data_IF_621345068710
#
_entry.id   IF_621345068710
#
_cell.length_a   1.000
_cell.length_b   1.000
_cell.length_c   1.000
_cell.angle_alpha   90.00
_cell.angle_beta   90.00
_cell.angle_gamma   90.00
#
_symmetry.space_group_name_H-M   'P 1'
#
loop_
_entity.id
_entity.type
_entity.pdbx_description
1 polymer ?
#
# COMPACT_ATOMS: atom_id res chain seq x y z
N UNK A 1 -9.31 -8.31 25.38
CA UNK A 1 -7.74 -8.54 25.31
C UNK A 1 -7.51 -9.06 23.74
N UNK A 2 -8.84 -9.85 22.97
CA UNK A 2 -8.29 -9.60 21.43
C UNK A 2 -8.34 -8.85 20.71
N UNK A 3 -8.94 -7.39 20.57
CA UNK A 3 -8.92 -5.97 20.46
C UNK A 3 -7.33 -5.55 19.88
N UNK A 4 -5.98 -5.96 20.87
CA UNK A 4 -4.59 -5.62 20.79
C UNK A 4 -3.81 -6.28 19.69
N UNK A 5 -4.63 -7.94 19.39
CA UNK A 5 -4.03 -8.79 18.22
C UNK A 5 -4.65 -8.59 16.90
N UNK A 6 -5.76 -7.70 16.83
CA UNK A 6 -6.51 -7.32 15.63
C UNK A 6 -5.50 -5.90 14.93
N UNK A 7 -5.14 -5.07 15.85
CA UNK A 7 -4.25 -4.22 15.77
C UNK A 7 -2.51 -4.08 15.09
N UNK A 8 -2.27 -5.58 16.14
CA UNK A 8 -0.88 -6.08 15.83
C UNK A 8 -0.53 -6.92 14.52
N UNK A 9 -1.68 -7.41 14.39
CA UNK A 9 -1.79 -7.83 12.71
C UNK A 9 -2.04 -7.16 11.52
N UNK A 10 -2.78 -6.16 11.88
CA UNK A 10 -2.55 -4.78 10.98
C UNK A 10 -1.87 -4.33 10.27
N UNK A 11 -0.75 -3.55 11.54
CA UNK A 11 0.45 -3.20 12.02
C UNK A 11 1.37 -4.09 11.06
N UNK A 12 1.47 -5.09 11.56
CA UNK A 12 2.33 -6.28 10.15
C UNK A 12 1.90 -6.74 9.16
N UNK A 13 0.99 -6.47 8.74
CA UNK A 13 -0.07 -6.40 7.06
C UNK A 13 0.54 -5.42 6.81
N UNK A 14 0.15 -3.88 7.44
CA UNK A 14 1.41 -2.78 6.49
C UNK A 14 2.43 -2.51 6.10
N UNK A 15 2.98 -3.22 6.97
CA UNK A 15 4.32 -2.87 7.26
C UNK A 15 5.27 -4.07 6.77
N UNK A 16 4.80 -5.19 5.93
CA UNK A 16 5.45 -6.53 4.99
C UNK A 16 4.80 -5.93 3.45
N UNK A 17 3.77 -5.24 3.63
CA UNK A 17 2.46 -4.70 2.52
C UNK A 17 3.25 -3.59 1.76
N UNK A 18 3.81 -2.75 2.33
CA UNK A 18 4.68 -1.15 2.16
C UNK A 18 5.51 -1.65 1.22
N UNK A 19 6.49 -2.03 1.83
CA UNK A 19 7.76 -2.61 1.47
C UNK A 19 8.10 -3.69 0.10
N UNK A 20 6.90 -4.36 -0.03
CA UNK A 20 6.44 -5.67 -0.99
C UNK A 20 6.26 -4.82 -2.12
N UNK A 21 5.49 -4.13 -2.12
CA UNK A 21 4.54 -2.81 -2.82
C UNK A 21 5.76 -1.67 -3.45
N UNK A 22 6.53 -1.22 -2.45
CA UNK A 22 7.76 -0.46 -3.06
C UNK A 22 8.94 -1.08 -4.06
N UNK A 23 8.98 -2.25 -3.61
CA UNK A 23 9.73 -2.97 -4.29
C UNK A 23 9.07 -3.75 -5.57
N UNK A 24 7.68 -3.71 -5.64
CA UNK A 24 7.19 -3.90 -6.77
C UNK A 24 7.08 -2.50 -8.09
N UNK A 25 6.53 -1.53 -7.26
CA UNK A 25 6.62 -0.39 -8.50
C UNK A 25 7.99 0.39 -8.79
N UNK A 26 9.56 -0.33 -7.95
CA UNK A 26 10.92 -0.25 -8.65
C UNK A 26 10.92 -0.92 -9.70
N UNK A 27 10.67 -2.43 -9.37
CA UNK A 27 10.83 -3.03 -10.78
C UNK A 27 9.95 -2.86 -12.16
N UNK A 28 8.37 -2.52 -11.53
CA UNK A 28 7.47 -2.35 -13.00
C UNK A 28 8.52 -0.64 -13.38
N UNK A 29 8.79 0.37 -12.64
CA UNK A 29 9.48 1.59 -13.25
C UNK A 29 11.01 1.24 -14.23
N UNK A 30 11.78 0.13 -13.86
CA UNK A 30 12.84 -0.46 -14.39
C UNK A 30 12.11 -1.08 -15.86
N UNK A 31 10.86 -1.62 -15.71
CA UNK A 31 10.22 -2.35 -17.37
C UNK A 31 9.75 -1.07 -17.88
N UNK A 32 9.28 -0.19 -17.45
CA UNK A 32 8.56 0.97 -17.92
C UNK A 32 9.04 1.92 -18.35
N UNK A 33 10.15 2.53 -17.91
CA UNK A 33 10.77 3.44 -18.33
C UNK A 33 11.65 3.32 -19.29
N UNK A 34 12.59 2.21 -19.61
CA UNK A 34 13.09 2.18 -20.75
C UNK A 34 12.42 2.45 -22.05
N UNK A 35 12.90 3.72 -23.04
CA UNK A 35 13.03 3.76 -24.12
C UNK A 35 11.47 5.15 -24.06
N UNK A 36 10.93 5.23 -23.10
CA UNK A 36 9.40 6.07 -22.70
C UNK A 36 9.88 7.46 -22.07
N UNK A 37 8.78 8.21 -22.66
CA UNK A 37 9.27 10.00 -22.11
C UNK A 37 8.85 10.07 -20.54
N UNK A 38 9.76 11.63 -20.37
CA UNK A 38 9.81 11.81 -19.25
C UNK A 38 8.01 12.11 -18.55
N UNK A 39 7.01 11.88 -19.06
CA UNK A 39 5.61 12.35 -19.01
C UNK A 39 5.03 11.28 -18.32
N UNK A 40 5.06 10.00 -19.42
CA UNK A 40 4.97 9.08 -18.84
C UNK A 40 5.39 8.53 -17.65
N UNK A 41 6.60 8.35 -17.75
CA UNK A 41 7.26 8.20 -16.19
C UNK A 41 6.34 8.86 -15.11
N UNK A 42 6.18 9.94 -15.24
CA UNK A 42 5.91 10.90 -14.41
C UNK A 42 4.37 9.88 -13.98
N UNK A 43 3.52 10.29 -14.93
CA UNK A 43 2.23 9.26 -14.77
C UNK A 43 2.11 8.12 -14.09
N UNK A 44 3.50 7.64 -14.53
CA UNK A 44 3.57 6.17 -13.85
C UNK A 44 3.47 6.42 -12.55
N UNK A 45 4.71 6.98 -11.93
CA UNK A 45 4.95 7.23 -10.67
C UNK A 45 4.14 7.85 -10.16
N UNK A 46 2.77 8.74 -10.55
CA UNK A 46 1.96 8.92 -9.67
C UNK A 46 0.56 8.20 -9.33
N UNK A 47 0.56 7.50 -10.72
CA UNK A 47 -0.46 6.04 -10.60
C UNK A 47 0.10 5.45 -9.74
N UNK A 48 1.22 4.73 -9.50
CA UNK A 48 1.76 3.66 -8.90
C UNK A 48 1.87 3.96 -7.44
N UNK A 49 2.12 5.87 -7.17
CA UNK A 49 1.94 6.57 -5.94
C UNK A 49 1.16 6.37 -5.50
N UNK A 50 -0.35 6.78 -6.09
CA UNK A 50 -1.91 6.24 -5.70
C UNK A 50 -2.11 4.99 -5.36
N UNK A 51 -1.92 4.16 -6.69
CA UNK A 51 -2.78 2.79 -6.54
C UNK A 51 -2.38 2.40 -4.98
N UNK A 52 -1.83 2.06 -4.24
CA UNK A 52 -1.68 1.36 -2.89
C UNK A 52 -2.49 2.23 -1.98
N UNK A 53 -2.45 3.45 -1.82
CA UNK A 53 -3.23 4.16 -0.82
C UNK A 53 -4.72 3.61 -0.49
N UNK A 54 -5.49 3.02 -1.39
CA UNK A 54 -6.55 2.75 -1.14
C UNK A 54 -6.58 1.24 -0.54
N UNK A 55 -5.65 0.06 -0.85
CA UNK A 55 -5.73 -1.00 -0.14
C UNK A 55 -4.60 -0.59 1.47
N UNK A 56 -3.42 0.52 1.78
CA UNK A 56 -3.06 0.60 3.09
C UNK A 56 -4.38 1.14 3.27
N UNK A 57 -5.58 2.29 3.25
CA UNK A 57 -6.91 2.81 3.84
C UNK A 57 -7.66 2.03 4.28
N UNK A 58 -8.01 0.78 3.58
CA UNK A 58 -8.89 -0.42 3.68
C UNK A 58 -8.09 -1.02 4.80
N UNK A 59 -7.00 -1.50 5.01
CA UNK A 59 -6.28 -2.15 6.32
C UNK A 59 -6.63 -1.16 7.28
N UNK A 60 -5.81 0.22 7.05
CA UNK A 60 -6.08 0.86 8.51
C UNK A 60 -7.39 1.36 9.04
N UNK A 61 -8.26 1.12 8.21
CA UNK A 61 -10.00 1.41 8.71
C UNK A 61 -10.21 0.36 8.73
N UNK A 62 -10.19 -1.21 8.57
CA UNK A 62 -10.39 -2.04 9.48
C UNK A 62 -9.75 -2.55 10.69
N UNK A 63 -8.20 -2.19 10.66
CA UNK A 63 -7.22 -1.93 11.96
C UNK A 63 -8.15 -1.03 12.81
N UNK A 64 -9.17 -0.20 12.83
CA UNK A 64 -9.65 0.98 13.66
C UNK A 64 -10.85 0.76 13.79
N UNK A 65 -11.78 0.24 13.43
CA UNK A 65 -13.02 -0.30 13.46
C UNK A 65 -12.95 -0.42 14.90
N UNK A 66 -13.83 -0.20 15.56
CA UNK A 66 -14.49 -0.48 17.13
C UNK A 66 -15.42 -1.80 16.75
N UNK A 67 -15.05 -3.10 17.69
CA UNK A 67 -16.21 -3.96 17.50
C UNK A 67 -17.30 -3.19 17.72
N UNK A 68 -18.69 -3.03 17.52
CA UNK A 68 -20.20 -2.64 18.20
C UNK A 68 -19.93 -3.29 19.43
N UNK A 69 -19.97 -2.14 20.83
CA UNK A 69 -20.24 -2.64 22.32
C UNK A 69 -21.73 -3.03 21.99
N UNK A 70 -21.86 -4.34 22.37
CA UNK A 70 -23.23 -5.06 22.60
C UNK A 70 -23.10 -4.71 23.87
#
# INVERSE_FOLDING_TARGET
MLFRLKKLIGTVILLVFVPTYALFALALATVILPGTDNWTQLGYYALAGLAWVPPAGLIVYWMFKPAPTA
#
